data_IF_792579265303
#
_entry.id   IF_792579265303
#
_cell.length_a   1.000
_cell.length_b   1.000
_cell.length_c   1.000
_cell.angle_alpha   90.00
_cell.angle_beta   90.00
_cell.angle_gamma   90.00
#
_symmetry.space_group_name_H-M   'P 1'
#
loop_
_entity.id
_entity.type
_entity.pdbx_description
1 polymer ?
#
# COMPACT_ATOMS: atom_id res chain seq x y z
N UNK A 1 -3.53 -24.12 25.00
CA UNK A 1 -3.48 -24.48 23.92
C UNK A 1 -3.91 -23.78 22.86
N UNK A 2 -5.07 -23.20 22.48
CA UNK A 2 -5.45 -22.77 21.03
C UNK A 2 -4.97 -20.99 20.67
N UNK A 3 -4.08 -20.61 21.77
CA UNK A 3 -3.41 -19.18 21.66
C UNK A 3 -2.25 -19.60 20.66
N UNK A 4 -1.70 -20.21 21.00
CA UNK A 4 -0.26 -20.34 20.41
C UNK A 4 -0.40 -21.01 19.05
N UNK A 5 -1.43 -21.29 18.16
CA UNK A 5 -2.04 -21.38 16.94
C UNK A 5 -2.14 -20.23 16.43
N UNK A 6 -3.08 -19.34 16.88
CA UNK A 6 -3.95 -17.99 16.56
C UNK A 6 -2.65 -17.08 16.44
N UNK A 7 -1.34 -17.01 17.15
CA UNK A 7 -0.69 -16.60 16.90
C UNK A 7 0.48 -16.64 16.34
N UNK A 8 0.11 -17.81 15.46
CA UNK A 8 1.12 -18.47 14.40
C UNK A 8 0.63 -18.14 13.39
N UNK A 9 -0.64 -18.11 13.15
CA UNK A 9 -1.63 -17.50 11.96
C UNK A 9 -1.19 -16.26 11.94
N UNK A 10 -1.24 -15.33 12.92
CA UNK A 10 -1.03 -13.85 12.75
C UNK A 10 0.30 -13.63 12.32
N UNK A 11 1.41 -14.09 12.81
CA UNK A 11 2.76 -14.13 13.02
C UNK A 11 2.86 -14.31 11.23
N UNK A 12 2.10 -15.12 10.40
CA UNK A 12 2.42 -15.59 9.19
C UNK A 12 1.60 -14.68 8.67
N UNK A 13 0.69 -14.11 8.41
CA UNK A 13 0.23 -13.19 8.05
C UNK A 13 0.93 -11.62 7.97
N UNK A 14 1.38 -11.27 9.16
CA UNK A 14 2.25 -10.14 8.69
C UNK A 14 3.96 -10.60 8.37
N UNK A 15 4.57 -11.46 8.44
CA UNK A 15 5.30 -11.79 7.21
C UNK A 15 5.14 -11.96 6.25
N UNK A 16 3.53 -12.17 5.83
CA UNK A 16 3.32 -11.89 4.08
C UNK A 16 3.43 -10.57 4.17
N UNK A 17 2.73 -9.37 4.77
CA UNK A 17 2.77 -8.53 4.48
C UNK A 17 3.67 -7.86 4.48
N UNK A 18 4.50 -8.17 5.21
CA UNK A 18 5.88 -7.23 5.09
C UNK A 18 6.95 -7.86 3.87
N UNK A 19 6.81 -9.04 3.16
CA UNK A 19 7.33 -9.17 2.31
C UNK A 19 6.56 -9.04 0.91
N UNK A 20 5.50 -8.82 0.88
CA UNK A 20 4.73 -8.04 -0.46
C UNK A 20 4.93 -6.79 -0.18
N UNK A 21 5.10 -5.98 0.74
CA UNK A 21 5.63 -5.06 0.74
C UNK A 21 7.21 -4.27 0.58
N UNK A 22 7.54 -5.37 0.56
CA UNK A 22 9.18 -5.40 0.32
C UNK A 22 9.37 -5.72 -1.46
N UNK A 23 8.46 -6.26 -1.58
CA UNK A 23 8.91 -6.75 -3.33
C UNK A 23 7.98 -5.94 -3.95
N UNK A 24 7.23 -4.97 -3.94
CA UNK A 24 6.02 -3.69 -4.11
C UNK A 24 7.18 -2.44 -4.37
N UNK A 25 8.33 -1.93 -2.57
CA UNK A 25 9.33 -1.51 -2.94
C UNK A 25 10.42 -1.37 -3.70
N UNK A 26 10.64 -2.64 -4.26
CA UNK A 26 11.76 -3.30 -4.64
C UNK A 26 11.27 -2.91 -6.42
N UNK A 27 10.25 -3.51 -6.91
CA UNK A 27 9.96 -3.12 -8.46
C UNK A 27 9.64 -1.66 -8.29
N UNK A 28 9.33 -0.57 -7.33
CA UNK A 28 9.09 0.79 -7.99
C UNK A 28 10.47 1.60 -7.18
N UNK A 29 11.32 0.58 -7.36
CA UNK A 29 12.89 1.64 -7.28
C UNK A 29 13.45 2.29 -7.71
N UNK A 30 13.50 1.68 -9.10
CA UNK A 30 13.59 2.35 -10.43
C UNK A 30 12.88 3.63 -10.55
N UNK A 31 11.84 4.23 -9.68
CA UNK A 31 11.16 5.14 -9.84
C UNK A 31 11.85 6.30 -8.92
N UNK A 32 12.41 6.66 -8.40
CA UNK A 32 13.50 7.83 -8.07
C UNK A 32 13.10 9.30 -7.68
N UNK A 33 12.35 9.79 -9.33
CA UNK A 33 12.14 10.88 -9.18
C UNK A 33 10.71 11.15 -8.89
N UNK A 34 10.04 11.02 -8.02
CA UNK A 34 8.42 11.29 -8.06
C UNK A 34 8.06 12.55 -7.00
N UNK A 35 7.60 13.46 -7.67
CA UNK A 35 6.91 14.02 -6.99
C UNK A 35 6.07 14.34 -5.72
N UNK A 36 5.41 12.64 -6.18
CA UNK A 36 3.97 12.33 -5.32
C UNK A 36 3.89 10.94 -5.67
N UNK A 37 3.28 10.77 -4.50
CA UNK A 37 2.77 9.06 -4.60
C UNK A 37 1.54 8.74 -4.34
N UNK A 38 0.86 8.55 -4.97
CA UNK A 38 -1.04 7.63 -4.56
C UNK A 38 -1.05 6.32 -4.65
N UNK A 39 -1.71 5.94 -2.91
CA UNK A 39 -1.42 4.27 -3.10
C UNK A 39 -3.23 3.68 -2.98
N UNK A 40 -3.49 3.31 -3.96
CA UNK A 40 -5.05 2.96 -4.11
C UNK A 40 -5.30 1.22 -4.19
N UNK A 41 -6.10 1.12 -4.39
CA UNK A 41 -6.41 -0.86 -4.64
C UNK A 41 -5.88 -1.41 -2.81
N UNK A 42 -5.54 -2.18 -2.76
CA UNK A 42 -4.54 -3.04 -1.73
C UNK A 42 -3.56 -1.92 -0.22
N UNK A 43 -4.22 -1.10 -0.92
CA UNK A 43 -2.89 0.18 -0.09
C UNK A 43 -2.84 0.14 0.88
N UNK A 44 -4.03 -0.67 1.99
CA UNK A 44 -3.49 -0.67 3.44
C UNK A 44 -2.42 -1.57 4.07
N UNK A 45 -2.56 -2.45 3.22
CA UNK A 45 -1.52 -2.97 3.53
C UNK A 45 -0.39 -3.75 3.23
N UNK A 46 -0.13 -2.01 2.22
CA UNK A 46 1.61 -1.55 2.10
C UNK A 46 1.98 -0.53 1.97
N UNK A 47 1.00 0.22 2.67
CA UNK A 47 1.03 2.08 2.93
C UNK A 47 2.61 2.28 3.88
N UNK A 48 2.81 1.75 4.68
CA UNK A 48 3.48 1.49 4.99
C UNK A 48 4.85 1.83 5.09
N UNK A 49 5.12 0.23 3.81
CA UNK A 49 6.28 -0.12 3.41
C UNK A 49 6.72 1.19 2.19
N UNK A 50 5.80 1.44 1.76
CA UNK A 50 5.67 2.76 0.66
C UNK A 50 6.49 4.18 1.21
N UNK A 51 5.48 4.58 2.39
CA UNK A 51 5.72 5.83 3.08
C UNK A 51 7.14 5.82 3.71
N UNK A 52 7.94 4.64 4.18
CA UNK A 52 9.23 4.64 4.78
C UNK A 52 9.92 4.19 3.79
N UNK A 53 10.04 3.40 2.35
CA UNK A 53 11.20 3.59 0.93
C UNK A 53 10.94 5.42 0.42
N UNK A 54 9.85 5.97 0.66
CA UNK A 54 9.35 6.99 0.20
C UNK A 54 9.56 7.84 1.15
N UNK A 55 10.40 8.19 2.63
CA UNK A 55 10.22 8.90 3.37
C UNK A 55 10.54 10.37 3.16
N UNK A 56 11.54 10.60 2.28
CA UNK A 56 11.83 12.14 1.71
C UNK A 56 10.34 12.98 1.05
N UNK A 57 9.44 12.31 0.55
CA UNK A 57 8.07 13.10 0.35
C UNK A 57 7.13 13.53 1.43
N UNK A 58 7.81 12.91 2.32
CA UNK A 58 6.58 13.47 3.89
C UNK A 58 5.05 12.94 3.19
N UNK A 59 4.65 14.20 3.19
CA UNK A 59 3.12 14.34 3.20
C UNK A 59 2.57 13.79 1.93
N UNK A 60 3.70 14.06 1.02
CA UNK A 60 3.28 13.66 -0.66
C UNK A 60 3.28 11.70 -0.79
N UNK A 61 3.32 11.12 0.14
CA UNK A 61 2.70 9.72 0.47
C UNK A 61 0.83 9.63 0.58
N UNK A 62 0.33 9.48 -0.27
CA UNK A 62 -0.93 9.80 0.56
C UNK A 62 -1.94 8.16 0.07
N UNK A 63 -2.41 7.78 1.19
CA UNK A 63 -3.71 6.82 0.62
C UNK A 63 -4.86 7.77 0.27
N UNK A 64 -5.21 6.84 -0.60
CA UNK A 64 -6.71 7.67 -0.95
C UNK A 64 -7.83 7.22 0.08
N UNK A 65 -9.00 7.86 0.38
CA UNK A 65 -9.90 7.90 1.57
C UNK A 65 -10.54 6.42 0.84
N UNK A 66 -11.21 6.19 -0.37
CA UNK A 66 -11.56 4.62 -0.87
C UNK A 66 -10.01 4.18 -1.57
N UNK A 67 -9.64 3.72 -1.40
CA UNK A 67 -8.28 3.12 -1.52
C UNK A 67 -8.73 2.20 -2.46
N UNK A 68 -9.83 0.93 -2.06
CA UNK A 68 -10.31 -0.33 -3.18
C UNK A 68 -11.39 0.13 -4.16
N UNK A 69 -11.93 1.31 -4.17
CA UNK A 69 -12.88 2.05 -5.01
C UNK A 69 -12.47 3.19 -5.78
N UNK A 70 -11.31 3.46 -5.42
CA UNK A 70 -10.68 4.85 -6.43
C UNK A 70 -10.44 4.86 -7.70
N UNK A 71 -10.36 3.62 -8.42
CA UNK A 71 -10.28 3.49 -9.75
C UNK A 71 -11.73 3.86 -10.49
N UNK A 72 -12.87 2.74 -9.98
CA UNK A 72 -14.61 2.80 -10.16
C UNK A 72 -14.47 4.20 -10.24
N UNK A 73 -14.32 4.66 -9.33
CA UNK A 73 -15.06 6.33 -9.08
C UNK A 73 -14.24 7.25 -9.66
N UNK A 74 -12.75 7.18 -10.21
CA UNK A 74 -12.46 7.94 -11.01
C UNK A 74 -12.70 7.68 -12.50
N UNK A 75 -13.13 6.27 -13.34
CA UNK A 75 -13.97 5.83 -14.20
C UNK A 75 -15.17 6.32 -14.49
N UNK A 76 -16.12 6.25 -13.25
CA UNK A 76 -17.18 7.22 -13.62
C UNK A 76 -17.38 8.76 -13.64
N UNK A 77 -16.22 9.14 -12.56
CA UNK A 77 -16.32 9.87 -12.63
C UNK A 77 -15.46 11.43 -14.28
N UNK A 78 -15.02 10.23 -14.87
CA UNK A 78 -14.52 10.83 -15.81
C UNK A 78 -15.69 10.73 -17.25
N UNK A 79 -16.57 9.88 -16.86
CA UNK A 79 -18.01 9.23 -18.72
C UNK A 79 -18.85 10.37 -18.00
N UNK A 80 -18.73 10.89 -16.87
CA UNK A 80 -19.69 12.41 -16.29
C UNK A 80 -19.11 13.43 -17.54
N UNK A 81 -18.30 13.60 -17.42
CA UNK A 81 -17.72 15.03 -18.22
C UNK A 81 -17.70 14.50 -19.87
#
# INVERSE_FOLDING_TARGET
MNETKTDLVLNTIEGAIASLGEQVVNELGDFHHVNRVYVVGGAPLIYDSIKTAWHHLGQKVVMMESPQTALVEAIAAFKEE
#
